data_IF_034170723120
#
_entry.id   IF_034170723120
#
_cell.length_a   1.000
_cell.length_b   1.000
_cell.length_c   1.000
_cell.angle_alpha   90.00
_cell.angle_beta   90.00
_cell.angle_gamma   90.00
#
_symmetry.space_group_name_H-M   'P 1'
#
loop_
_entity.id
_entity.type
_entity.pdbx_description
1 polymer ?
#
# COMPACT_ATOMS: atom_id res chain seq x y z
N UNK A 1 -3.88 -8.09 -17.50
CA UNK A 1 -2.62 -8.84 -18.53
C UNK A 1 -2.10 -7.74 -19.11
N UNK A 2 -0.86 -7.10 -19.29
CA UNK A 2 0.16 -6.48 -19.93
C UNK A 2 1.05 -6.68 -20.69
N UNK A 3 1.58 -6.26 -21.89
CA UNK A 3 2.63 -7.22 -22.89
C UNK A 3 3.55 -6.68 -22.67
N UNK A 4 4.44 -7.06 -22.45
CA UNK A 4 6.31 -6.63 -21.93
C UNK A 4 6.11 -5.54 -23.03
N UNK A 5 6.37 -5.91 -24.31
CA UNK A 5 6.52 -5.13 -25.69
C UNK A 5 6.01 -3.89 -25.40
N UNK A 6 5.34 -3.44 -24.65
CA UNK A 6 4.79 -2.09 -24.29
C UNK A 6 4.79 -0.89 -22.97
N UNK A 7 6.18 -2.03 -22.25
CA UNK A 7 6.94 -1.16 -20.67
C UNK A 7 7.69 -1.08 -21.08
N UNK A 8 8.47 0.17 -20.34
CA UNK A 8 9.57 0.69 -20.77
C UNK A 8 10.60 0.18 -20.18
N UNK A 9 11.96 0.21 -20.89
CA UNK A 9 13.08 -0.52 -20.30
C UNK A 9 13.41 -0.77 -19.07
N UNK A 10 13.24 0.44 -18.33
CA UNK A 10 13.42 0.81 -16.58
C UNK A 10 12.27 0.38 -16.06
N UNK A 11 11.44 0.05 -16.42
CA UNK A 11 10.30 -0.79 -15.61
C UNK A 11 10.43 -1.77 -14.75
N UNK A 12 10.26 -1.85 -13.30
CA UNK A 12 10.53 -2.68 -12.74
C UNK A 12 9.18 -4.07 -12.34
N UNK A 13 10.14 -5.21 -12.38
CA UNK A 13 9.25 -6.29 -12.83
C UNK A 13 9.83 -7.47 -11.49
N UNK A 14 8.62 -8.05 -10.85
CA UNK A 14 8.69 -8.97 -10.35
C UNK A 14 8.51 -10.29 -11.41
N UNK A 15 9.69 -11.53 -11.15
CA UNK A 15 9.64 -12.64 -11.67
C UNK A 15 9.96 -13.52 -10.91
N UNK A 16 8.91 -14.91 -11.60
CA UNK A 16 8.79 -16.23 -10.72
C UNK A 16 8.23 -15.75 -9.15
N UNK A 17 7.82 -16.85 -8.24
CA UNK A 17 7.43 -16.73 -7.05
C UNK A 17 8.66 -16.20 -5.61
N UNK A 18 9.49 -16.01 -6.38
CA UNK A 18 10.61 -15.82 -5.32
C UNK A 18 11.10 -14.27 -5.13
N UNK A 19 10.14 -13.15 -5.58
CA UNK A 19 9.87 -11.66 -5.94
C UNK A 19 10.99 -11.23 -6.26
N UNK A 20 11.84 -12.15 -7.28
CA UNK A 20 12.61 -11.31 -8.07
C UNK A 20 12.48 -10.35 -8.54
N UNK A 21 13.53 -9.07 -8.61
CA UNK A 21 13.16 -8.08 -9.04
C UNK A 21 14.18 -7.83 -10.49
N UNK A 22 13.86 -7.10 -11.37
CA UNK A 22 14.63 -7.08 -12.33
C UNK A 22 14.04 -5.96 -13.48
N UNK A 23 14.66 -5.08 -14.19
CA UNK A 23 14.17 -4.68 -15.13
C UNK A 23 13.43 -4.82 -16.38
N UNK A 24 12.87 -4.59 -17.12
CA UNK A 24 12.68 -5.01 -18.39
C UNK A 24 13.72 -5.12 -19.65
N UNK A 25 14.47 -4.03 -19.07
CA UNK A 25 15.80 -4.55 -20.10
C UNK A 25 16.60 -5.71 -19.44
N UNK A 26 16.31 -6.44 -18.48
CA UNK A 26 17.39 -6.97 -17.85
C UNK A 26 17.39 -8.50 -18.55
N UNK A 27 15.38 -8.44 -17.91
CA UNK A 27 14.25 -9.44 -18.49
C UNK A 27 14.76 -10.17 -19.79
N UNK A 28 14.73 -8.71 -20.67
CA UNK A 28 14.84 -8.93 -22.29
C UNK A 28 16.24 -9.59 -22.28
N UNK A 29 17.57 -9.24 -21.85
CA UNK A 29 18.77 -9.79 -22.03
C UNK A 29 19.43 -11.45 -21.58
N UNK A 30 18.18 -11.67 -20.79
CA UNK A 30 18.37 -13.15 -19.91
C UNK A 30 17.01 -13.82 -20.21
N UNK A 31 16.33 -14.11 -20.85
CA UNK A 31 14.61 -14.04 -21.28
C UNK A 31 14.78 -15.52 -21.79
N UNK A 32 15.49 -16.66 -21.77
CA UNK A 32 15.94 -18.13 -21.88
C UNK A 32 16.19 -18.49 -20.30
N UNK A 33 16.34 -17.46 -19.61
CA UNK A 33 16.37 -18.07 -17.88
C UNK A 33 14.78 -18.04 -17.64
N UNK A 34 14.22 -17.17 -18.44
CA UNK A 34 12.88 -16.26 -17.25
C UNK A 34 11.39 -16.91 -18.19
N UNK A 35 11.80 -17.72 -19.09
CA UNK A 35 10.24 -17.65 -20.21
C UNK A 35 9.46 -18.41 -19.66
N UNK A 36 9.29 -19.37 -18.69
CA UNK A 36 8.33 -20.05 -18.31
C UNK A 36 8.24 -19.30 -16.89
N UNK A 37 8.51 -18.62 -16.19
CA UNK A 37 8.58 -18.07 -14.81
C UNK A 37 7.11 -17.10 -15.35
N UNK A 38 6.18 -16.58 -14.39
CA UNK A 38 5.36 -15.84 -14.53
C UNK A 38 6.04 -13.97 -13.74
N UNK A 39 5.66 -13.28 -14.53
CA UNK A 39 6.56 -12.02 -15.08
C UNK A 39 5.04 -11.27 -14.49
N UNK A 40 5.42 -10.35 -13.43
CA UNK A 40 4.20 -9.20 -13.02
C UNK A 40 5.09 -7.64 -12.91
N UNK A 41 4.28 -6.70 -13.11
CA UNK A 41 4.66 -5.55 -12.82
C UNK A 41 4.39 -5.37 -10.70
N UNK A 42 5.73 -4.37 -10.49
CA UNK A 42 5.80 -4.04 -8.84
C UNK A 42 4.59 -3.24 -8.58
N UNK A 43 3.90 -3.56 -7.90
CA UNK A 43 3.19 -2.93 -7.37
C UNK A 43 3.64 -2.30 -5.91
N UNK A 44 3.47 -0.64 -5.48
CA UNK A 44 3.65 -0.36 -4.01
C UNK A 44 2.62 0.30 -4.00
N UNK A 45 2.49 -0.14 -2.31
CA UNK A 45 1.53 0.45 -1.80
C UNK A 45 2.47 1.06 -0.42
N UNK A 46 1.63 2.38 -0.19
CA UNK A 46 2.38 3.22 0.94
C UNK A 46 1.36 3.18 2.03
N UNK A 47 1.72 2.71 3.20
CA UNK A 47 0.65 3.55 4.44
C UNK A 47 0.20 4.43 4.53
N UNK A 48 -1.07 4.89 4.40
CA UNK A 48 -2.46 5.43 4.67
C UNK A 48 -3.32 5.30 5.29
N UNK A 49 -2.42 5.80 6.63
CA UNK A 49 -3.62 6.37 8.21
C UNK A 49 -4.47 7.40 8.30
N UNK A 50 -5.22 6.96 8.37
CA UNK A 50 -6.16 8.37 8.36
C UNK A 50 -6.93 8.51 10.24
N UNK A 51 -6.36 9.79 10.57
CA UNK A 51 -7.01 9.61 11.78
C UNK A 51 -8.46 10.13 12.57
N UNK A 52 -9.30 10.10 11.40
CA UNK A 52 -10.73 9.80 11.55
C UNK A 52 -11.05 8.89 11.37
N UNK A 53 -10.65 8.38 11.04
CA UNK A 53 -11.28 6.33 10.10
C UNK A 53 -10.80 6.06 11.87
N UNK A 54 -9.26 5.99 12.36
CA UNK A 54 -8.71 5.25 13.21
C UNK A 54 -9.71 5.71 14.75
N UNK A 55 -9.67 7.52 14.99
CA UNK A 55 -10.61 7.09 16.07
C UNK A 55 -12.05 6.91 16.25
N UNK A 56 -12.66 7.18 14.63
CA UNK A 56 -13.90 6.08 14.84
C UNK A 56 -14.22 4.85 15.33
N UNK A 57 -12.91 3.93 14.64
CA UNK A 57 -12.64 2.70 15.67
C UNK A 57 -12.33 2.66 16.72
N UNK A 58 -11.59 3.42 17.61
CA UNK A 58 -11.85 3.20 18.97
C UNK A 58 -12.91 3.87 19.58
N UNK A 59 -13.62 5.06 18.86
CA UNK A 59 -14.42 5.23 20.20
C UNK A 59 -15.96 3.98 19.78
N UNK A 60 -16.20 3.46 18.56
CA UNK A 60 -16.74 2.42 18.48
C UNK A 60 -16.69 1.22 19.38
N UNK A 61 -15.28 0.58 19.39
CA UNK A 61 -14.98 -0.38 20.35
C UNK A 61 -15.33 -0.18 22.02
N UNK A 62 -15.58 0.96 22.43
CA UNK A 62 -15.47 0.94 23.18
C UNK A 62 -17.11 1.35 23.69
N UNK A 63 -17.89 1.78 22.69
CA UNK A 63 -19.10 1.78 22.73
C UNK A 63 -20.04 0.07 22.55
N UNK A 64 -19.34 -0.26 21.84
CA UNK A 64 -19.50 -1.90 22.11
C UNK A 64 -19.21 -2.95 23.08
N UNK A 65 -17.87 -2.39 24.08
CA UNK A 65 -17.87 -2.93 25.04
C UNK A 65 -18.76 -2.51 26.52
N UNK A 66 -19.98 -1.82 26.78
CA UNK A 66 -20.62 -1.82 26.92
C UNK A 66 -20.82 0.00 27.69
N UNK A 67 -20.39 0.96 26.75
CA UNK A 67 -20.68 2.50 27.00
C UNK A 67 -21.88 2.52 27.34
N UNK A 68 -22.85 3.52 28.24
CA UNK A 68 -23.84 4.18 27.79
C UNK A 68 -24.33 4.10 26.74
N UNK A 69 -25.66 4.43 26.21
CA UNK A 69 -26.35 4.54 24.82
C UNK A 69 -26.23 6.08 24.55
N UNK A 70 -26.10 6.01 22.92
CA UNK A 70 -25.36 7.76 22.93
C UNK A 70 -24.30 8.17 23.13
N UNK A 71 -23.25 7.32 23.79
CA UNK A 71 -21.89 7.84 24.41
C UNK A 71 -21.20 7.93 23.26
N UNK A 72 -20.66 7.07 22.20
CA UNK A 72 -20.55 7.52 20.98
C UNK A 72 -20.40 8.95 20.37
N UNK A 73 -21.82 9.47 20.26
CA UNK A 73 -22.87 10.39 19.39
C UNK A 73 -21.93 11.83 20.48
N UNK A 74 -21.90 11.82 21.62
CA UNK A 74 -21.66 13.01 22.57
C UNK A 74 -20.16 12.58 22.30
N UNK A 75 -19.02 11.78 22.75
CA UNK A 75 -17.39 11.90 22.36
C UNK A 75 -17.12 12.43 21.16
N UNK A 76 -18.51 11.85 19.61
CA UNK A 76 -17.80 12.74 19.02
C UNK A 76 -18.23 13.86 18.72
N UNK A 77 -19.64 14.67 19.23
CA UNK A 77 -19.84 16.03 19.09
C UNK A 77 -19.04 16.77 19.75
N UNK A 78 -17.93 16.08 20.31
CA UNK A 78 -16.85 17.42 20.92
C UNK A 78 -15.40 17.11 20.40
N UNK A 79 -15.23 16.23 19.53
CA UNK A 79 -14.57 15.86 18.62
C UNK A 79 -14.47 17.22 17.64
N UNK A 80 -13.37 17.62 17.64
CA UNK A 80 -13.41 18.74 16.44
C UNK A 80 -12.31 18.14 15.19
N UNK A 81 -12.16 19.12 14.26
CA UNK A 81 -11.56 19.05 13.04
C UNK A 81 -9.94 19.41 13.10
N UNK A 82 -9.85 20.30 14.23
CA UNK A 82 -8.34 20.75 14.76
C UNK A 82 -8.12 19.35 15.46
N UNK A 83 -8.50 19.11 16.21
CA UNK A 83 -8.52 17.78 17.00
C UNK A 83 -8.05 16.70 16.02
N UNK A 84 -8.47 16.14 14.58
CA UNK A 84 -8.27 15.60 14.06
C UNK A 84 -6.99 15.73 12.82
N UNK A 85 -7.02 17.13 12.72
CA UNK A 85 -6.28 17.46 12.20
C UNK A 85 -4.43 17.10 12.90
N UNK A 86 -4.63 17.86 13.68
CA UNK A 86 -3.24 17.40 15.07
C UNK A 86 -2.85 15.83 15.04
N UNK A 87 -3.75 15.30 15.30
CA UNK A 87 -3.46 13.85 15.28
C UNK A 87 -2.97 13.34 13.79
N UNK A 88 -3.79 13.99 12.89
CA UNK A 88 -2.96 13.40 11.26
C UNK A 88 -1.51 14.00 10.83
N UNK A 89 -1.22 15.16 11.65
CA UNK A 89 0.28 15.85 11.68
C UNK A 89 0.83 15.20 12.44
N UNK A 90 0.86 14.46 13.64
CA UNK A 90 1.52 12.67 14.69
C UNK A 90 1.85 12.24 13.16
N UNK A 91 0.57 11.35 12.67
CA UNK A 91 0.99 10.27 11.61
C UNK A 91 1.83 10.41 10.82
N UNK A 92 1.34 11.39 9.99
CA UNK A 92 1.98 11.75 8.59
C UNK A 92 3.45 12.17 9.26
N UNK A 93 3.91 12.94 9.90
CA UNK A 93 5.40 13.04 10.65
C UNK A 93 6.43 11.73 10.77
N UNK A 94 5.12 11.08 11.46
CA UNK A 94 6.14 9.40 11.54
C UNK A 94 6.28 8.54 10.03
N UNK A 95 5.27 8.96 9.65
CA UNK A 95 5.47 7.97 8.36
C UNK A 95 6.63 8.66 7.82
N UNK A 96 6.95 9.89 7.90
CA UNK A 96 7.64 10.54 6.73
C UNK A 96 8.69 10.62 7.17
N UNK A 97 9.36 10.20 8.69
CA UNK A 97 10.47 9.71 9.29
C UNK A 97 11.16 8.30 8.56
N UNK A 98 10.36 7.41 8.35
CA UNK A 98 11.50 6.04 7.78
C UNK A 98 10.11 5.86 6.43
N UNK A 99 10.41 6.44 5.55
CA UNK A 99 9.51 6.31 4.15
C UNK A 99 9.77 4.82 4.00
N UNK A 100 10.72 4.33 3.87
CA UNK A 100 10.87 2.93 3.49
C UNK A 100 10.46 2.14 3.94
N UNK A 101 10.31 2.30 5.11
CA UNK A 101 9.38 1.35 6.54
C UNK A 101 7.43 1.40 6.58
N UNK A 102 7.63 2.39 5.48
CA UNK A 102 5.90 2.19 5.39
C UNK A 102 5.64 2.38 3.89
N UNK A 103 6.55 0.81 3.58
CA UNK A 103 5.53 0.52 2.05
C UNK A 103 5.96 -0.99 2.00
N UNK A 104 4.82 -1.40 1.36
CA UNK A 104 4.46 -2.79 0.80
C UNK A 104 5.14 -2.81 -0.29
N UNK A 105 5.75 -4.01 -0.67
CA UNK A 105 5.80 -4.42 -2.35
C UNK A 105 4.79 -5.59 -2.44
N UNK A 106 4.56 -5.47 -3.85
CA UNK A 106 3.79 -6.58 -4.10
C UNK A 106 3.30 -6.51 -5.84
N UNK A 107 2.98 -7.94 -5.90
CA UNK A 107 2.70 -8.48 -8.06
C UNK A 107 1.79 -7.81 -8.22
N UNK A 108 1.52 -6.54 -8.51
CA UNK A 108 0.55 -5.65 -9.33
C UNK A 108 -0.46 -6.75 -10.65
N UNK A 109 0.21 -6.44 -12.03
CA UNK A 109 -0.26 -6.67 -13.15
C UNK A 109 0.46 -7.73 -13.67
N UNK A 110 -0.23 -8.65 -14.10
CA UNK A 110 0.52 -9.86 -14.95
C UNK A 110 0.96 -9.56 -15.62
N UNK A 111 2.08 -9.61 -16.54
CA UNK A 111 2.93 -9.47 -17.77
C UNK A 111 3.28 -10.31 -18.64
N UNK A 112 2.38 -10.62 -20.04
CA UNK A 112 2.43 -11.26 -20.58
C UNK A 112 4.14 -11.35 -21.36
N UNK A 113 4.91 -12.27 -21.57
CA UNK A 113 6.36 -12.20 -22.45
C UNK A 113 5.70 -12.58 -24.20
N UNK A 114 5.46 -11.09 -25.09
CA UNK A 114 5.13 -11.10 -26.25
C UNK A 114 6.05 -11.27 -27.52
N UNK A 115 7.29 -11.65 -26.79
CA UNK A 115 8.39 -11.09 -27.90
C UNK A 115 9.04 -12.48 -28.54
#
# INVERSE_FOLDING_TARGET
>A
MIKLSTLKDNEILVVGDEYKLMTKEELITNIDEFKEMNVYTLGIHYATLNAKDMLKGAIKNEEDDNMYEEWGNLIWGDVTDNDINQIQSILDRILKKTPKQNIACYQDKSVEIDI
#
